data_IF_023418173796
#
_entry.id   IF_023418173796
#
_cell.length_a   1.000
_cell.length_b   1.000
_cell.length_c   1.000
_cell.angle_alpha   90.00
_cell.angle_beta   90.00
_cell.angle_gamma   90.00
#
_symmetry.space_group_name_H-M   'P 1'
#
loop_
_entity.id
_entity.type
_entity.pdbx_description
1 polymer ?
#
# COMPACT_ATOMS: atom_id res chain seq x y z
N UNK A 1 -13.52 10.65 -10.73
CA UNK A 1 -12.22 9.48 -10.31
C UNK A 1 -11.86 9.32 -12.05
N UNK A 2 -10.60 9.35 -12.20
CA UNK A 2 -9.75 8.84 -13.13
C UNK A 2 -10.17 7.25 -13.71
N UNK A 3 -10.63 6.78 -14.42
CA UNK A 3 -11.38 5.13 -14.73
C UNK A 3 -10.13 4.76 -14.85
N UNK A 4 -9.83 3.83 -14.25
CA UNK A 4 -8.63 2.07 -14.39
C UNK A 4 -9.42 1.30 -14.67
N UNK A 5 -8.99 1.17 -15.98
CA UNK A 5 -10.01 -0.17 -17.07
C UNK A 5 -8.76 -1.49 -16.52
N UNK A 6 -7.57 -1.50 -15.77
CA UNK A 6 -6.31 -2.26 -15.67
C UNK A 6 -6.59 -2.54 -14.19
N UNK A 7 -6.35 -3.95 -14.41
CA UNK A 7 -5.96 -4.51 -13.05
C UNK A 7 -5.02 -5.42 -13.31
N UNK A 8 -4.18 -5.61 -12.04
CA UNK A 8 -2.88 -6.57 -11.93
C UNK A 8 -3.14 -7.35 -10.94
N UNK A 9 -2.67 -8.13 -10.52
CA UNK A 9 -2.44 -9.14 -9.09
C UNK A 9 -0.67 -9.18 -8.72
N UNK A 10 -0.66 -8.17 -7.86
CA UNK A 10 0.73 -8.65 -7.48
C UNK A 10 1.27 -9.52 -6.49
N UNK A 11 2.16 -10.75 -7.45
CA UNK A 11 2.48 -11.82 -6.63
C UNK A 11 3.78 -11.42 -5.92
N UNK A 12 4.30 -11.24 -5.06
CA UNK A 12 5.71 -11.59 -4.30
C UNK A 12 6.01 -12.50 -3.36
N UNK A 13 7.38 -13.03 -2.95
CA UNK A 13 7.53 -13.78 -1.74
C UNK A 13 8.37 -12.58 -1.15
N UNK A 14 8.12 -12.31 -0.31
CA UNK A 14 8.86 -11.52 0.82
C UNK A 14 9.81 -12.35 2.06
N UNK A 15 10.95 -12.62 2.44
CA UNK A 15 11.13 -13.30 3.06
C UNK A 15 10.37 -14.79 3.88
N UNK A 16 10.18 -15.58 2.64
CA UNK A 16 9.87 -16.55 2.69
C UNK A 16 8.45 -16.66 2.95
N UNK A 17 7.63 -15.29 2.38
CA UNK A 17 6.29 -14.84 2.86
C UNK A 17 5.56 -14.72 1.79
N UNK A 18 4.55 -15.55 0.80
CA UNK A 18 4.04 -15.04 -0.20
C UNK A 18 2.74 -13.86 -0.03
N UNK A 19 2.87 -12.69 -0.96
CA UNK A 19 1.88 -12.41 -0.93
C UNK A 19 1.47 -12.04 -2.65
N UNK A 20 -0.01 -12.32 -1.98
CA UNK A 20 -0.81 -12.13 -3.40
C UNK A 20 -1.92 -10.38 -3.07
N UNK A 21 -1.81 -10.23 -3.82
CA UNK A 21 -2.65 -9.21 -3.50
C UNK A 21 -3.18 -7.92 -5.20
N UNK A 22 -4.91 -7.94 -5.02
CA UNK A 22 -5.27 -7.03 -6.36
C UNK A 22 -4.63 -5.19 -6.10
N UNK A 23 -4.19 -4.88 -7.39
CA UNK A 23 -3.95 -3.83 -7.85
C UNK A 23 -4.62 -3.30 -9.03
N UNK A 24 -5.03 -1.67 -9.14
CA UNK A 24 -5.43 -1.09 -9.91
C UNK A 24 -3.99 -0.17 -10.46
N UNK A 25 -4.50 0.12 -11.46
CA UNK A 25 -3.08 0.58 -12.75
C UNK A 25 -3.30 1.71 -13.15
N UNK A 26 -2.98 3.19 -12.46
CA UNK A 26 -3.45 3.95 -12.92
C UNK A 26 -1.79 4.94 -13.63
N UNK A 27 -2.23 5.04 -14.79
CA UNK A 27 -0.74 6.11 -15.47
C UNK A 27 -0.22 6.94 -14.84
N UNK A 28 -1.13 8.21 -13.97
CA UNK A 28 -0.61 9.05 -13.18
C UNK A 28 -1.29 9.33 -11.87
N UNK A 29 -1.12 8.54 -10.49
CA UNK A 29 -1.32 8.96 -9.12
C UNK A 29 -1.39 10.41 -8.72
N UNK A 30 -0.10 11.03 -8.80
CA UNK A 30 -0.15 12.29 -7.92
C UNK A 30 1.57 12.71 -8.21
N UNK A 31 1.27 14.17 -7.79
CA UNK A 31 2.87 14.37 -6.91
C UNK A 31 2.61 14.48 -4.93
N UNK A 32 4.12 13.85 -4.37
CA UNK A 32 4.35 14.37 -2.75
C UNK A 32 4.51 15.63 -3.02
N UNK A 33 4.76 16.00 -1.72
CA UNK A 33 4.82 16.87 -1.31
C UNK A 33 6.27 18.03 -2.19
N UNK A 34 7.19 17.49 -2.00
CA UNK A 34 7.96 17.37 -2.69
C UNK A 34 8.51 17.28 -4.56
N UNK A 35 7.40 17.11 -4.82
CA UNK A 35 6.91 17.36 -6.19
C UNK A 35 7.68 16.05 -6.74
N UNK A 36 7.75 14.58 -6.21
CA UNK A 36 8.64 13.94 -6.38
C UNK A 36 6.98 13.29 -6.80
N UNK A 37 6.65 11.94 -7.73
CA UNK A 37 5.60 11.42 -8.61
C UNK A 37 5.27 10.06 -7.53
N UNK A 38 4.03 9.84 -7.10
CA UNK A 38 3.75 8.81 -6.49
C UNK A 38 3.65 7.53 -7.00
N UNK A 39 4.43 6.25 -6.73
CA UNK A 39 4.72 4.89 -7.52
C UNK A 39 3.63 4.34 -6.88
N UNK A 40 2.99 4.09 -6.10
CA UNK A 40 2.13 3.25 -5.19
C UNK A 40 0.91 4.15 -3.90
N UNK A 41 -0.44 3.66 -3.62
CA UNK A 41 -0.91 4.30 -3.11
C UNK A 41 -1.86 3.11 -2.55
N UNK A 42 -1.57 3.29 -0.94
CA UNK A 42 -2.89 2.06 -0.18
C UNK A 42 -3.87 2.33 -0.22
N UNK A 43 -5.49 2.04 -1.12
CA UNK A 43 -6.62 2.47 -0.74
C UNK A 43 -7.25 2.20 0.49
N UNK A 44 -7.59 2.76 1.23
CA UNK A 44 -8.50 2.79 2.28
C UNK A 44 -9.18 0.75 2.79
N UNK A 45 -9.92 0.29 1.41
CA UNK A 45 -9.53 -0.85 1.46
C UNK A 45 -8.50 -1.89 1.56
N UNK A 46 -7.54 -1.77 0.99
CA UNK A 46 -6.12 -2.24 1.03
C UNK A 46 -6.06 -2.23 2.43
N UNK A 47 -5.84 -1.24 3.32
CA UNK A 47 -5.50 -0.78 4.86
C UNK A 47 -6.18 -2.20 5.04
N UNK A 48 -7.39 -2.17 5.26
CA UNK A 48 -8.61 -2.96 6.13
C UNK A 48 -8.02 -4.53 6.03
N UNK A 49 -7.83 -4.47 4.58
CA UNK A 49 -7.91 -6.27 4.20
C UNK A 49 -6.56 -6.33 4.86
N UNK A 50 -5.35 -5.70 4.82
CA UNK A 50 -4.32 -5.96 5.45
C UNK A 50 -4.11 -5.78 7.18
N UNK A 51 -5.19 -5.11 7.76
CA UNK A 51 -5.13 -4.97 9.09
C UNK A 51 -4.27 -3.78 9.48
N UNK A 52 -3.73 -2.85 8.56
CA UNK A 52 -3.04 -1.44 8.89
C UNK A 52 -4.02 -0.55 9.15
N UNK A 53 -3.92 -0.06 10.63
CA UNK A 53 -4.56 1.04 10.96
C UNK A 53 -3.69 2.27 10.97
N UNK A 54 -4.60 3.22 10.53
CA UNK A 54 -4.08 4.53 10.88
C UNK A 54 -4.22 5.57 11.80
N UNK A 55 -3.21 5.99 12.76
CA UNK A 55 -3.23 6.70 13.77
C UNK A 55 -2.98 8.32 13.63
N UNK A 56 -4.37 8.88 13.13
CA UNK A 56 -4.01 10.30 12.30
C UNK A 56 -3.41 11.52 13.53
N UNK A 57 -3.80 11.47 14.44
CA UNK A 57 -3.63 12.29 15.53
C UNK A 57 -1.75 12.13 16.10
N UNK A 58 -1.09 11.17 15.60
CA UNK A 58 0.17 10.76 15.62
C UNK A 58 1.20 10.74 14.65
N UNK A 59 0.25 10.76 13.65
CA UNK A 59 0.79 10.78 11.57
C UNK A 59 1.49 9.48 11.45
N UNK A 60 0.96 8.49 12.04
CA UNK A 60 1.70 7.03 12.14
C UNK A 60 0.12 5.76 11.75
N UNK A 61 1.17 5.09 10.88
CA UNK A 61 0.46 3.78 10.61
C UNK A 61 0.67 2.56 11.88
N UNK A 62 0.01 1.90 12.59
CA UNK A 62 -0.17 0.57 13.39
C UNK A 62 0.02 -0.45 12.62
N UNK A 63 1.35 -1.09 12.54
CA UNK A 63 1.45 -2.02 12.23
C UNK A 63 1.66 -3.57 13.41
N UNK A 64 1.12 -3.12 14.36
CA UNK A 64 1.29 -4.13 15.81
C UNK A 64 1.17 -5.26 15.28
N UNK A 65 0.31 -5.90 14.26
CA UNK A 65 -0.29 -6.94 13.78
C UNK A 65 0.94 -7.93 13.16
N UNK A 66 1.76 -7.20 12.54
CA UNK A 66 2.91 -7.86 11.74
C UNK A 66 4.22 -7.77 12.80
N UNK A 67 5.00 -8.90 12.24
CA UNK A 67 6.37 -9.06 12.59
C UNK A 67 7.38 -8.24 12.05
N UNK A 68 7.94 -7.36 13.12
CA UNK A 68 8.85 -6.65 13.37
C UNK A 68 9.74 -6.37 12.09
N UNK A 69 9.94 -7.54 11.95
CA UNK A 69 10.42 -8.26 10.20
C UNK A 69 10.12 -7.24 9.20
N UNK A 70 8.72 -7.50 9.05
CA UNK A 70 7.87 -6.83 7.94
C UNK A 70 7.92 -5.60 8.11
N UNK A 71 8.13 -4.55 9.29
CA UNK A 71 8.02 -3.15 9.00
C UNK A 71 8.91 -2.06 9.14
N UNK A 72 10.06 -2.80 8.87
CA UNK A 72 11.70 -2.08 8.94
C UNK A 72 12.18 -2.00 7.57
N UNK A 73 11.75 -2.32 6.68
CA UNK A 73 12.41 -2.29 5.33
C UNK A 73 11.96 -0.93 4.08
#
# INVERSE_FOLDING_TARGET
MKEANRRAILEAEVEGHFISTHAMVIDRIGDDENGKSIEMFFGALAMQQWGIRPIPDEEKLDFSHYPEEFVEF
#
